data_IF_226543702255
#
_entry.id   IF_226543702255
#
_cell.length_a   1.000
_cell.length_b   1.000
_cell.length_c   1.000
_cell.angle_alpha   90.00
_cell.angle_beta   90.00
_cell.angle_gamma   90.00
#
_symmetry.space_group_name_H-M   'P 1'
#
loop_
_entity.id
_entity.type
_entity.pdbx_description
1 polymer ?
#
# COMPACT_ATOMS: atom_id res chain seq x y z
N UNK A 1 26.00 4.21 16.03
CA UNK A 1 24.77 3.72 14.53
C UNK A 1 25.28 2.14 14.91
N UNK A 2 23.97 1.60 14.91
CA UNK A 2 24.28 0.20 15.21
C UNK A 2 24.70 -0.73 13.58
N UNK A 3 25.44 -1.01 13.16
CA UNK A 3 26.29 -1.64 11.94
C UNK A 3 25.39 -3.12 12.10
N UNK A 4 24.35 -3.49 12.94
CA UNK A 4 23.26 -4.63 13.15
C UNK A 4 22.41 -4.36 11.36
N UNK A 5 22.07 -5.53 10.88
CA UNK A 5 21.66 -5.71 9.63
C UNK A 5 20.01 -6.03 10.06
N UNK A 6 18.79 -4.98 9.07
CA UNK A 6 17.61 -4.81 9.49
C UNK A 6 17.09 -6.70 9.30
N UNK A 7 16.60 -7.12 10.35
CA UNK A 7 15.95 -8.47 9.95
C UNK A 7 14.52 -8.50 9.79
N UNK A 8 14.29 -9.93 8.94
CA UNK A 8 13.00 -10.62 8.57
C UNK A 8 12.69 -11.08 9.45
N UNK A 9 12.32 -11.57 10.25
CA UNK A 9 11.38 -12.94 10.73
C UNK A 9 9.92 -13.04 10.28
N UNK A 10 10.11 -14.64 9.95
CA UNK A 10 8.90 -15.72 9.48
C UNK A 10 8.57 -16.36 10.27
N UNK A 11 7.35 -16.79 10.72
CA UNK A 11 6.57 -17.65 11.80
C UNK A 11 5.36 -18.44 10.65
N UNK A 12 5.50 -19.95 10.58
CA UNK A 12 4.81 -20.55 10.19
C UNK A 12 4.81 -21.92 11.10
N UNK A 13 3.64 -22.41 11.51
CA UNK A 13 4.04 -23.83 12.67
C UNK A 13 4.12 -24.97 11.23
N UNK A 14 3.88 -25.04 9.78
CA UNK A 14 4.24 -25.87 9.54
C UNK A 14 5.69 -25.62 7.98
N UNK A 15 6.62 -25.78 8.81
CA UNK A 15 8.06 -26.35 8.62
C UNK A 15 8.47 -26.39 7.25
N UNK A 16 7.92 -27.34 6.74
CA UNK A 16 7.94 -26.93 4.95
C UNK A 16 7.62 -26.06 4.39
N UNK A 17 6.64 -25.75 4.85
CA UNK A 17 5.92 -24.30 3.92
C UNK A 17 6.79 -23.13 4.38
N UNK A 18 7.31 -22.89 5.51
CA UNK A 18 8.08 -21.62 6.26
C UNK A 18 9.77 -21.83 5.26
N UNK A 19 10.36 -23.03 4.84
CA UNK A 19 11.24 -23.17 4.28
C UNK A 19 11.30 -23.07 2.69
N UNK A 20 9.96 -23.38 2.14
CA UNK A 20 9.76 -22.93 0.94
C UNK A 20 9.96 -21.60 0.70
N UNK A 21 9.09 -20.99 1.60
CA UNK A 21 9.11 -18.99 1.27
C UNK A 21 10.15 -18.42 1.64
N UNK A 22 10.97 -19.57 2.60
CA UNK A 22 12.57 -18.65 3.16
C UNK A 22 13.29 -18.79 1.83
N UNK A 23 13.32 -20.00 1.15
CA UNK A 23 14.46 -20.25 0.10
C UNK A 23 13.79 -19.26 -1.24
N UNK A 24 12.25 -18.68 -1.56
CA UNK A 24 11.98 -18.10 -2.85
C UNK A 24 12.27 -16.11 -2.14
N UNK A 25 12.12 -16.03 -1.01
CA UNK A 25 12.88 -14.91 -0.04
C UNK A 25 14.35 -14.55 -0.86
N UNK A 26 15.21 -15.98 -0.06
CA UNK A 26 16.49 -15.89 -0.55
C UNK A 26 16.86 -15.36 -1.62
N UNK A 27 16.21 -16.44 -2.92
CA UNK A 27 16.19 -15.57 -4.29
C UNK A 27 16.25 -14.14 -4.40
N UNK A 28 15.35 -13.05 -3.88
CA UNK A 28 15.13 -11.80 -3.91
C UNK A 28 15.86 -11.22 -2.97
N UNK A 29 15.77 -11.58 -1.81
CA UNK A 29 16.84 -10.25 -0.67
C UNK A 29 18.17 -10.97 -1.02
N UNK A 30 19.47 -9.94 -1.39
CA UNK A 30 20.69 -10.20 -0.67
C UNK A 30 20.78 -10.75 0.19
N UNK A 31 21.74 -11.37 0.81
CA UNK A 31 22.46 -11.82 1.92
C UNK A 31 23.18 -10.80 2.88
N UNK A 32 23.46 -9.94 2.20
CA UNK A 32 23.80 -8.26 2.58
C UNK A 32 22.57 -7.22 2.66
N UNK A 33 21.71 -7.35 2.17
CA UNK A 33 20.23 -6.35 2.90
C UNK A 33 20.10 -6.93 3.90
N UNK A 34 19.59 -7.96 4.17
CA UNK A 34 18.45 -8.74 5.00
C UNK A 34 18.97 -10.11 6.05
N UNK A 35 18.61 -10.15 7.27
CA UNK A 35 19.23 -10.98 8.24
C UNK A 35 17.78 -11.90 8.40
N UNK A 36 17.50 -13.19 7.60
CA UNK A 36 16.49 -13.45 7.29
C UNK A 36 16.56 -14.71 8.59
N UNK A 37 15.22 -14.78 9.59
CA UNK A 37 15.46 -15.30 10.69
C UNK A 37 13.89 -16.35 10.36
N UNK A 38 13.87 -17.76 10.96
CA UNK A 38 12.89 -18.25 10.63
C UNK A 38 12.41 -18.44 12.16
N UNK A 39 11.12 -19.04 12.29
CA UNK A 39 10.42 -19.77 13.65
C UNK A 39 9.53 -20.45 13.17
N UNK A 40 9.54 -21.71 13.85
CA UNK A 40 8.36 -23.06 13.57
C UNK A 40 8.20 -22.58 15.35
N UNK A 41 7.05 -22.14 15.63
CA UNK A 41 6.63 -22.75 17.18
C UNK A 41 6.59 -24.16 17.51
N UNK A 42 7.14 -24.21 18.62
CA UNK A 42 7.36 -25.25 19.35
C UNK A 42 6.65 -25.50 21.20
N UNK A 43 5.74 -26.25 21.72
CA UNK A 43 5.41 -26.47 23.37
C UNK A 43 6.79 -26.42 24.05
N UNK A 44 7.88 -26.75 23.36
CA UNK A 44 9.14 -26.64 24.35
C UNK A 44 10.04 -25.53 23.89
N UNK A 45 9.18 -24.34 23.58
CA UNK A 45 9.52 -23.08 23.24
C UNK A 45 9.98 -22.06 24.52
N UNK A 46 8.66 -22.58 25.47
CA UNK A 46 8.23 -22.04 26.55
C UNK A 46 6.87 -21.28 26.44
N UNK A 47 6.33 -20.33 27.15
CA UNK A 47 5.62 -19.34 27.34
C UNK A 47 5.71 -18.58 26.06
N UNK A 48 4.46 -18.38 25.15
CA UNK A 48 4.29 -18.36 23.25
C UNK A 48 4.69 -16.97 22.87
N UNK A 49 4.58 -15.81 24.39
CA UNK A 49 5.14 -14.50 24.26
C UNK A 49 6.53 -14.55 24.46
N UNK A 50 6.64 -15.25 25.69
CA UNK A 50 7.92 -14.79 26.04
C UNK A 50 8.95 -15.22 24.78
N UNK A 51 8.67 -16.29 24.17
CA UNK A 51 9.54 -17.19 23.01
C UNK A 51 9.35 -16.35 21.78
N UNK A 52 8.54 -15.41 21.56
CA UNK A 52 8.32 -14.25 20.60
C UNK A 52 9.15 -13.21 20.54
N UNK A 53 9.31 -13.04 21.79
CA UNK A 53 9.66 -11.67 22.26
C UNK A 53 11.12 -12.00 22.61
N UNK A 54 11.58 -13.09 22.82
CA UNK A 54 13.17 -13.41 22.32
C UNK A 54 13.84 -13.34 21.04
N UNK A 55 12.81 -13.49 20.43
CA UNK A 55 13.28 -13.73 18.63
C UNK A 55 13.66 -12.05 17.86
N UNK A 56 12.76 -10.95 18.46
CA UNK A 56 12.34 -9.88 18.21
C UNK A 56 13.59 -9.00 18.71
N UNK A 57 14.01 -7.95 17.85
CA UNK A 57 15.40 -7.19 18.50
C UNK A 57 15.09 -5.98 17.67
N UNK A 58 15.60 -4.91 18.14
CA UNK A 58 15.99 -3.36 17.86
C UNK A 58 16.12 -3.29 16.51
N UNK A 59 16.51 -4.45 15.48
CA UNK A 59 16.74 -4.25 14.21
C UNK A 59 16.13 -4.79 13.01
N UNK A 60 14.96 -5.61 13.83
CA UNK A 60 13.53 -6.16 13.21
C UNK A 60 12.40 -5.04 12.53
N UNK A 61 12.72 -5.56 10.95
CA UNK A 61 12.34 -4.24 10.47
C UNK A 61 10.76 -4.52 10.10
N UNK A 62 10.73 -6.42 9.53
CA UNK A 62 9.53 -6.94 9.11
C UNK A 62 8.89 -8.17 9.68
N UNK A 63 7.66 -8.66 10.55
CA UNK A 63 7.55 -10.23 10.78
C UNK A 63 6.57 -10.47 9.60
N UNK A 64 6.00 -11.33 9.51
CA UNK A 64 5.20 -12.15 8.78
C UNK A 64 4.97 -13.55 9.77
N UNK A 65 3.82 -13.60 9.56
CA UNK A 65 3.23 -14.84 10.26
C UNK A 65 2.17 -15.68 9.57
N UNK A 66 2.26 -16.45 9.75
CA UNK A 66 0.30 -17.29 9.89
C UNK A 66 -0.52 -16.83 10.36
N UNK A 67 -1.57 -16.40 10.11
CA UNK A 67 -3.06 -16.55 10.62
C UNK A 67 -3.27 -17.49 11.67
N UNK A 68 -2.96 -18.99 11.33
CA UNK A 68 -2.95 -19.90 12.61
C UNK A 68 -1.65 -20.82 13.03
N UNK A 69 -1.37 -20.35 14.31
CA UNK A 69 -0.37 -21.23 14.51
C UNK A 69 -0.48 -22.15 15.93
N UNK A 70 -1.83 -22.62 15.48
CA UNK A 70 -2.08 -23.52 16.91
C UNK A 70 -2.37 -25.05 16.65
N UNK A 71 -1.54 -25.43 15.23
CA UNK A 71 -1.12 -26.65 15.35
C UNK A 71 0.32 -27.18 15.65
N UNK A 72 0.81 -26.14 16.44
CA UNK A 72 1.54 -26.52 16.61
C UNK A 72 2.08 -26.12 18.24
N UNK A 73 1.35 -24.84 18.86
CA UNK A 73 1.16 -24.13 19.88
C UNK A 73 -0.04 -23.96 20.42
N UNK A 74 -0.66 -24.29 21.72
CA UNK A 74 -2.27 -23.92 21.88
C UNK A 74 -1.73 -22.32 22.20
N UNK A 75 -2.55 -21.72 22.08
CA UNK A 75 -3.13 -20.63 22.45
C UNK A 75 -2.06 -18.91 22.06
N UNK A 76 -1.27 -19.83 20.72
CA UNK A 76 -0.13 -18.62 19.72
C UNK A 76 -1.25 -18.42 18.83
N UNK A 77 -1.65 -17.31 18.62
CA UNK A 77 -2.62 -16.85 17.35
C UNK A 77 -1.87 -15.65 16.77
N UNK A 78 -1.37 -15.87 15.14
CA UNK A 78 -1.06 -14.41 14.48
C UNK A 78 -1.70 -13.53 15.00
N UNK A 79 -2.72 -13.20 15.03
CA UNK A 79 -3.52 -12.14 15.72
C UNK A 79 -2.90 -11.52 16.97
N UNK A 80 -2.04 -12.74 17.82
CA UNK A 80 -1.34 -11.84 18.87
C UNK A 80 0.04 -11.55 18.68
N UNK A 81 0.46 -11.98 17.93
CA UNK A 81 1.44 -11.45 16.64
C UNK A 81 1.87 -10.22 16.57
N UNK A 82 0.53 -10.42 15.57
CA UNK A 82 0.10 -8.50 15.03
C UNK A 82 -0.03 -7.26 16.15
N UNK A 83 -1.08 -7.97 17.13
CA UNK A 83 -1.25 -7.01 18.06
C UNK A 83 -0.10 -6.42 18.47
N UNK A 84 0.82 -7.33 18.85
CA UNK A 84 2.40 -7.58 20.06
C UNK A 84 3.18 -6.15 19.19
N UNK A 85 3.21 -6.65 17.72
CA UNK A 85 4.23 -6.26 16.60
C UNK A 85 3.71 -4.47 16.08
N UNK A 86 2.09 -4.62 16.32
CA UNK A 86 1.33 -3.02 15.79
C UNK A 86 1.56 -2.35 17.51
N UNK A 87 2.00 -2.78 18.66
CA UNK A 87 2.31 -1.90 19.86
C UNK A 87 3.43 -1.58 20.10
N UNK A 88 4.29 -2.58 19.27
CA UNK A 88 5.67 -1.75 19.25
C UNK A 88 6.15 -1.01 17.63
N UNK A 89 5.41 -1.10 17.40
CA UNK A 89 5.31 -0.08 15.95
C UNK A 89 6.22 -0.64 14.94
N UNK A 90 6.53 -2.25 14.64
CA UNK A 90 6.96 -3.11 13.90
C UNK A 90 6.15 -3.73 12.82
N UNK A 91 6.12 -3.06 11.49
CA UNK A 91 5.17 -3.75 10.53
C UNK A 91 5.18 -5.27 10.46
N UNK A 92 4.10 -5.42 10.33
CA UNK A 92 3.41 -7.11 10.58
C UNK A 92 2.37 -7.29 9.30
N UNK A 93 3.05 -8.61 8.55
CA UNK A 93 2.24 -8.85 7.77
C UNK A 93 1.53 -10.06 8.30
N UNK A 94 0.29 -11.00 7.74
CA UNK A 94 -0.29 -12.12 7.86
C UNK A 94 -0.79 -13.27 6.53
N UNK A 95 -0.19 -14.13 6.21
CA UNK A 95 -0.89 -14.26 5.16
C UNK A 95 -2.17 -15.45 5.61
N UNK A 96 -3.18 -16.04 5.23
CA UNK A 96 -4.25 -16.33 5.40
C UNK A 96 -4.58 -17.58 4.40
N UNK A 97 -4.21 -19.00 4.37
CA UNK A 97 -4.44 -20.02 3.23
C UNK A 97 -5.64 -20.16 3.42
N UNK A 98 -6.66 -19.86 4.51
CA UNK A 98 -7.60 -20.88 4.88
C UNK A 98 -9.33 -20.21 4.93
N UNK A 99 -8.87 -18.51 4.77
CA UNK A 99 -10.44 -17.87 4.61
C UNK A 99 -10.83 -17.35 2.96
N UNK A 100 -10.53 -17.83 2.14
CA UNK A 100 -10.85 -17.75 0.59
C UNK A 100 -11.92 -16.54 0.20
N UNK A 101 -13.32 -17.27 1.14
CA UNK A 101 -14.59 -16.58 1.14
C UNK A 101 -14.67 -16.31 2.35
N UNK A 102 -14.35 -15.93 2.75
CA UNK A 102 -14.82 -14.77 3.84
C UNK A 102 -15.14 -13.07 3.01
N UNK A 103 -15.96 -12.43 4.03
CA UNK A 103 -16.45 -11.67 3.49
C UNK A 103 -15.12 -10.21 3.41
N UNK A 104 -15.30 -9.15 2.66
CA UNK A 104 -14.42 -8.17 2.21
C UNK A 104 -14.14 -7.61 4.11
N UNK A 105 -13.40 -7.42 4.51
CA UNK A 105 -13.38 -6.76 6.19
C UNK A 105 -12.78 -4.87 5.96
N UNK A 106 -13.35 -4.22 6.52
CA UNK A 106 -12.80 -3.54 6.48
C UNK A 106 -11.28 -3.12 6.23
N UNK A 107 -10.84 -2.65 5.56
CA UNK A 107 -9.15 -2.55 5.64
C UNK A 107 -8.58 -1.83 6.84
N UNK A 108 -7.87 -2.64 7.51
CA UNK A 108 -6.81 -1.87 8.42
C UNK A 108 -6.13 -1.81 8.09
N UNK A 109 -5.93 -0.55 8.26
CA UNK A 109 -4.59 0.11 7.56
C UNK A 109 -2.83 0.02 8.20
N UNK A 110 -3.03 -0.77 9.26
CA UNK A 110 -1.97 -1.32 9.65
C UNK A 110 -1.68 -2.56 10.18
N UNK A 111 -2.28 -3.20 9.05
CA UNK A 111 -2.33 -4.74 8.69
C UNK A 111 -1.57 -4.82 7.35
N UNK A 112 -0.51 -5.53 6.95
CA UNK A 112 -0.29 -5.94 5.69
C UNK A 112 -0.88 -7.90 5.33
N UNK A 113 -1.96 -7.36 4.36
CA UNK A 113 -2.35 -8.84 4.12
C UNK A 113 -1.44 -9.20 2.83
N UNK A 114 -0.47 -10.54 3.06
CA UNK A 114 0.20 -11.06 2.21
C UNK A 114 -0.38 -11.75 1.36
N UNK A 115 -0.20 -11.93 0.01
CA UNK A 115 -1.03 -12.56 -1.00
C UNK A 115 -0.59 -13.69 -0.32
N UNK A 116 -2.18 -15.32 -0.85
CA UNK A 116 -1.75 -16.78 -0.63
C UNK A 116 -1.25 -17.21 -1.50
N UNK A 117 -1.07 -17.00 -3.01
CA UNK A 117 -0.65 -17.60 -3.94
C UNK A 117 1.00 -17.74 -3.99
N UNK A 118 1.79 -18.51 -3.82
CA UNK A 118 3.33 -18.97 -3.99
C UNK A 118 4.09 -18.16 -4.77
N UNK A 119 3.65 -17.75 -6.16
CA UNK A 119 4.00 -16.57 -7.14
C UNK A 119 4.46 -15.85 -6.68
N UNK A 120 3.38 -14.88 -5.78
CA UNK A 120 3.84 -13.39 -5.61
C UNK A 120 3.89 -13.56 -4.40
N UNK A 121 3.95 -14.04 -2.71
CA UNK A 121 3.99 -13.95 -1.57
C UNK A 121 5.41 -13.31 -1.56
N UNK A 122 6.33 -13.89 -2.02
CA UNK A 122 7.89 -13.41 -1.28
C UNK A 122 8.27 -12.43 -2.27
N UNK A 123 7.60 -12.02 -3.66
CA UNK A 123 7.73 -10.90 -4.06
C UNK A 123 7.11 -9.68 -3.26
N UNK A 124 5.87 -9.46 -2.44
CA UNK A 124 5.67 -8.87 -2.38
C UNK A 124 5.78 -8.70 -0.64
N UNK A 125 6.54 -9.71 0.18
CA UNK A 125 7.12 -9.58 1.50
C UNK A 125 8.23 -8.99 1.27
N UNK A 126 9.59 -9.06 -0.07
CA UNK A 126 10.18 -8.65 -0.30
C UNK A 126 10.02 -6.93 -0.35
N UNK A 127 8.76 -6.48 -1.55
CA UNK A 127 9.00 -4.88 -1.91
C UNK A 127 8.54 -3.99 -0.66
N UNK A 128 7.85 -5.22 0.73
CA UNK A 128 7.74 -4.42 1.85
C UNK A 128 8.49 -3.89 3.00
N UNK A 129 9.37 -5.20 2.91
CA UNK A 129 10.85 -4.77 3.39
C UNK A 129 11.59 -3.98 2.92
N UNK A 130 11.74 -3.93 1.70
CA UNK A 130 12.47 -2.69 1.45
C UNK A 130 12.13 -1.29 1.43
N UNK A 131 10.25 -1.02 1.01
CA UNK A 131 9.74 0.13 1.43
C UNK A 131 10.03 0.95 2.63
N UNK A 132 9.70 -0.49 3.61
CA UNK A 132 9.81 0.35 5.12
C UNK A 132 11.12 0.77 4.91
N UNK A 133 11.91 -0.01 4.98
CA UNK A 133 13.79 0.29 5.21
C UNK A 133 14.25 1.05 4.08
N UNK A 134 13.58 1.93 2.72
CA UNK A 134 14.22 3.25 2.48
C UNK A 134 13.41 4.19 3.13
N UNK A 135 12.02 4.25 3.48
CA UNK A 135 11.44 5.32 4.66
C UNK A 135 12.37 5.53 5.93
N UNK A 136 12.71 3.86 6.64
CA UNK A 136 13.31 4.72 7.44
C UNK A 136 14.61 5.39 7.52
N UNK A 137 15.82 4.90 6.42
CA UNK A 137 16.25 5.65 6.01
C UNK A 137 16.48 6.96 5.86
N UNK A 138 15.56 7.44 4.72
CA UNK A 138 15.06 8.41 4.48
C UNK A 138 15.07 9.60 5.56
N UNK A 139 13.91 9.05 6.62
CA UNK A 139 13.65 9.84 7.92
C UNK A 139 15.09 9.93 9.11
N UNK A 140 16.27 9.08 9.09
CA UNK A 140 17.73 8.40 9.17
C UNK A 140 18.74 10.17 8.56
N UNK A 141 18.62 9.62 7.60
CA UNK A 141 19.23 10.48 5.92
C UNK A 141 19.03 12.12 6.63
N UNK A 142 17.97 12.48 6.64
CA UNK A 142 17.24 13.90 7.29
C UNK A 142 16.65 14.04 8.59
N UNK A 143 17.32 13.96 9.44
CA UNK A 143 17.00 14.45 11.29
C UNK A 143 16.15 15.44 11.59
N UNK A 144 16.08 16.52 10.33
CA UNK A 144 15.18 18.01 10.54
C UNK A 144 13.86 17.63 9.84
N UNK A 145 13.37 16.15 9.81
CA UNK A 145 12.06 15.76 9.31
C UNK A 145 11.18 15.59 10.99
N UNK A 146 12.27 14.81 12.23
CA UNK A 146 11.65 15.13 13.17
C UNK A 146 11.43 16.14 14.00
N UNK A 147 12.26 17.25 13.65
CA UNK A 147 11.34 18.67 14.14
C UNK A 147 11.09 19.78 13.76
N UNK A 148 11.42 20.21 12.41
CA UNK A 148 11.18 21.12 11.49
C UNK A 148 9.22 20.89 11.22
N UNK A 149 8.98 19.50 10.45
CA UNK A 149 7.47 19.44 9.53
C UNK A 149 6.64 18.55 11.49
N UNK A 150 5.68 19.67 11.07
CA UNK A 150 4.71 20.04 11.70
C UNK A 150 3.52 18.82 11.50
N UNK A 151 3.74 17.95 10.20
CA UNK A 151 2.68 17.21 9.97
C UNK A 151 3.04 15.62 9.54
N UNK A 152 2.13 14.30 9.59
CA UNK A 152 2.93 13.31 9.15
C UNK A 152 2.83 13.47 7.36
N UNK A 153 1.54 13.62 7.03
CA UNK A 153 1.85 14.58 5.67
C UNK A 153 3.20 15.13 4.78
N UNK A 154 3.43 16.28 5.90
CA UNK A 154 4.75 17.02 5.33
C UNK A 154 6.17 16.10 5.64
N UNK A 155 6.06 15.16 6.42
CA UNK A 155 6.91 14.13 6.12
C UNK A 155 6.94 13.06 5.22
N UNK A 156 6.29 12.97 5.05
CA UNK A 156 5.71 11.96 3.64
C UNK A 156 6.17 12.97 2.21
N UNK A 157 5.60 14.12 2.07
CA UNK A 157 5.71 14.87 0.89
C UNK A 157 7.32 14.97 0.89
N UNK A 158 8.40 15.19 1.95
CA UNK A 158 9.31 15.70 2.06
C UNK A 158 10.43 14.56 1.78
N UNK A 159 9.97 13.36 2.00
CA UNK A 159 10.55 11.65 1.61
C UNK A 159 10.34 10.89 0.70
N UNK A 160 9.42 11.56 -0.17
CA UNK A 160 9.20 11.54 -1.43
C UNK A 160 9.61 12.30 -2.48
N UNK A 161 10.18 13.59 -2.08
CA UNK A 161 10.58 14.21 -3.04
C UNK A 161 9.71 15.59 -3.86
N UNK A 162 8.49 15.76 -3.09
CA UNK A 162 7.43 16.34 -3.66
C UNK A 162 6.45 16.84 -2.55
N UNK A 163 7.16 17.96 -1.93
CA UNK A 163 6.82 18.53 -0.28
C UNK A 163 5.37 19.27 -1.18
N UNK A 164 5.46 19.75 -2.45
CA UNK A 164 3.87 20.19 -2.81
C UNK A 164 2.79 19.98 -2.80
N UNK A 165 3.06 18.49 -2.90
CA UNK A 165 2.19 17.49 -2.47
C UNK A 165 1.18 17.43 -1.02
N UNK A 166 1.79 18.28 -0.05
CA UNK A 166 1.44 17.51 1.42
C UNK A 166 0.17 18.14 1.84
N UNK A 167 -0.74 18.84 0.99
CA UNK A 167 -2.22 18.86 1.17
C UNK A 167 -3.31 17.41 0.63
N UNK A 168 -2.24 17.14 -0.69
CA UNK A 168 -3.09 16.02 -1.17
C UNK A 168 -2.58 14.71 -0.09
N UNK A 169 -1.43 14.81 0.28
CA UNK A 169 -1.54 13.08 1.70
C UNK A 169 -1.94 13.61 2.44
N UNK A 170 -1.86 14.82 3.00
CA UNK A 170 -2.93 15.02 4.15
C UNK A 170 -4.35 14.14 3.88
N UNK A 171 -5.09 14.42 2.97
CA UNK A 171 -6.56 14.14 2.68
C UNK A 171 -6.41 12.59 3.07
N UNK A 172 -5.71 11.65 2.54
CA UNK A 172 -5.21 10.33 2.92
C UNK A 172 -5.42 10.03 4.39
N UNK A 173 -5.06 11.05 5.44
CA UNK A 173 -4.21 10.56 6.77
C UNK A 173 -5.50 11.46 7.79
N UNK A 174 -6.92 11.74 7.29
CA UNK A 174 -7.73 12.47 7.74
C UNK A 174 -8.55 11.24 8.72
N UNK A 175 -8.94 9.97 8.21
CA UNK A 175 -8.90 8.71 9.05
C UNK A 175 -7.82 8.35 10.24
N UNK A 176 -6.46 8.79 9.78
CA UNK A 176 -5.27 8.37 11.13
C UNK A 176 -6.37 8.47 12.58
N UNK A 177 -7.13 9.83 12.98
CA UNK A 177 -7.61 10.49 14.35
C UNK A 177 -8.37 9.47 14.45
N UNK A 178 -9.62 9.08 13.46
CA UNK A 178 -10.58 8.31 14.05
C UNK A 178 -10.36 6.62 13.86
N UNK A 179 -9.99 6.30 13.16
CA UNK A 179 -9.56 4.78 13.30
C UNK A 179 -8.60 4.31 14.32
N UNK A 180 -7.72 5.15 15.12
CA UNK A 180 -6.58 4.49 15.85
C UNK A 180 -6.11 5.69 17.06
N UNK A 181 -6.86 6.31 17.23
CA UNK A 181 -7.41 7.27 18.80
C UNK A 181 -6.65 6.18 19.77
N UNK A 182 -6.35 5.08 19.86
CA UNK A 182 -5.52 4.01 20.74
C UNK A 182 -4.15 4.20 20.39
N UNK A 183 -3.74 4.06 18.86
CA UNK A 183 -2.20 4.56 17.95
C UNK A 183 -1.74 6.26 18.70
N UNK A 184 -3.00 6.75 18.31
CA UNK A 184 -2.65 8.31 18.90
C UNK A 184 -2.11 8.60 20.26
N UNK A 185 -3.09 8.12 21.23
CA UNK A 185 -3.14 7.87 22.75
C UNK A 185 -1.38 7.32 22.89
N UNK A 186 -1.09 6.08 22.41
CA UNK A 186 -0.14 5.48 22.25
C UNK A 186 1.58 6.12 21.84
N UNK A 187 1.08 7.16 20.67
CA UNK A 187 1.89 8.25 20.63
C UNK A 187 2.28 9.10 21.81
N UNK A 188 1.07 9.46 22.50
CA UNK A 188 1.33 9.98 23.71
C UNK A 188 2.05 9.37 24.98
N UNK A 189 1.38 7.78 24.96
CA UNK A 189 1.66 7.37 26.50
C UNK A 189 3.32 6.72 25.94
N UNK A 190 4.00 6.77 24.88
CA UNK A 190 5.03 6.00 24.71
C UNK A 190 6.27 7.44 25.02
N UNK A 191 5.54 8.75 24.94
CA UNK A 191 5.87 9.87 25.34
C UNK A 191 6.16 10.18 26.75
N UNK A 192 5.63 9.11 28.23
CA UNK A 192 5.35 9.72 29.17
C UNK A 192 5.36 11.18 29.31
N UNK A 193 5.72 11.38 30.73
CA UNK A 193 6.07 12.79 30.93
C UNK A 193 7.48 13.88 30.45
N UNK A 194 7.92 12.36 29.26
CA UNK A 194 9.50 12.37 28.95
C UNK A 194 9.88 12.36 27.23
N UNK A 195 10.05 13.16 26.64
CA UNK A 195 9.95 13.71 25.35
C UNK A 195 10.55 12.17 24.68
N UNK A 196 10.14 11.40 23.88
CA UNK A 196 10.15 10.47 23.29
C UNK A 196 11.69 10.63 22.42
N UNK A 197 12.89 9.52 22.76
CA UNK A 197 14.07 9.38 21.97
C UNK A 197 14.01 9.51 20.09
N UNK A 198 14.78 10.30 19.39
CA UNK A 198 14.77 10.20 18.38
C UNK A 198 14.45 8.95 17.18
N UNK A 199 15.23 7.46 18.12
CA UNK A 199 14.96 6.45 17.80
C UNK A 199 13.33 5.64 17.65
N UNK A 200 12.86 6.41 18.15
CA UNK A 200 11.55 5.70 18.94
C UNK A 200 10.84 6.30 17.98
N UNK A 201 10.76 7.92 17.59
CA UNK A 201 10.11 8.49 16.83
C UNK A 201 10.19 8.25 15.37
N UNK A 202 11.67 7.88 14.81
CA UNK A 202 11.83 7.15 13.65
C UNK A 202 11.28 6.14 13.19
N UNK A 203 11.41 5.42 14.15
CA UNK A 203 10.22 3.59 14.24
C UNK A 203 8.96 3.94 13.93
N UNK A 204 8.33 5.07 14.80
CA UNK A 204 7.00 5.04 14.48
C UNK A 204 6.65 5.61 13.27
N UNK A 205 7.68 7.02 13.04
CA UNK A 205 7.11 7.26 11.79
C UNK A 205 6.98 6.35 10.66
N UNK A 206 8.08 5.78 10.58
CA UNK A 206 8.60 4.97 9.56
C UNK A 206 7.44 3.68 9.19
N UNK A 207 6.68 3.17 10.42
CA UNK A 207 5.67 2.56 10.56
C UNK A 207 4.47 2.99 9.81
N UNK A 208 3.90 4.47 10.56
CA UNK A 208 2.79 5.22 10.37
C UNK A 208 2.68 4.99 8.96
N UNK A 209 4.01 5.64 8.13
CA UNK A 209 4.13 6.86 6.86
C UNK A 209 4.15 5.45 5.86
N UNK A 210 4.79 4.18 6.28
CA UNK A 210 4.79 3.20 5.33
C UNK A 210 3.16 2.53 5.30
N UNK A 211 2.04 2.40 6.17
CA UNK A 211 0.91 1.55 6.06
C UNK A 211 0.08 2.55 5.33
N UNK A 212 0.54 4.21 5.67
CA UNK A 212 -0.67 5.01 5.42
C UNK A 212 0.17 4.82 3.41
N UNK A 213 1.08 5.01 2.86
CA UNK A 213 1.36 4.79 1.53
C UNK A 213 1.33 3.82 0.85
N UNK A 214 1.58 2.71 1.66
CA UNK A 214 1.48 1.57 1.13
C UNK A 214 -0.34 1.30 0.81
N UNK A 215 -0.88 1.27 2.24
CA UNK A 215 -2.75 0.57 2.36
C UNK A 215 -3.51 1.43 1.74
N UNK A 216 -2.67 3.24 1.89
CA UNK A 216 -3.80 4.02 1.30
C UNK A 216 -3.63 4.79 -0.04
N UNK A 217 -2.38 5.44 0.03
CA UNK A 217 -1.82 6.32 -1.28
C UNK A 217 -1.62 5.29 -2.27
N UNK A 218 -1.08 4.20 -2.16
CA UNK A 218 -0.66 3.69 -3.46
C UNK A 218 -1.94 2.59 -3.82
N UNK A 219 -3.06 1.79 -2.97
CA UNK A 219 -4.39 1.26 -2.80
C UNK A 219 -5.01 1.90 -3.85
N UNK A 220 -5.19 3.32 -3.52
CA UNK A 220 -6.10 3.87 -3.91
C UNK A 220 -5.87 5.46 -4.26
N UNK A 221 -6.06 5.11 -6.16
CA UNK A 221 -5.19 6.14 -6.67
C UNK A 221 -5.86 7.35 -6.62
N UNK A 222 -4.43 8.61 -6.29
CA UNK A 222 -4.77 10.04 -6.05
C UNK A 222 -3.75 10.56 -6.92
N UNK A 223 -2.91 10.96 -6.28
CA UNK A 223 -1.54 11.52 -6.24
C UNK A 223 -0.71 10.81 -6.88
N UNK A 224 -0.65 9.50 -6.91
CA UNK A 224 -0.05 8.69 -7.23
C UNK A 224 -1.18 7.31 -8.21
N UNK A 225 -0.27 6.79 -9.60
CA UNK A 225 -1.45 6.11 -10.21
C UNK A 225 -0.34 4.61 -10.48
N UNK A 226 -1.20 3.50 -10.08
CA UNK A 226 -0.65 2.33 -10.88
C UNK A 226 -1.04 2.05 -12.26
N UNK A 227 -0.38 1.17 -13.07
CA UNK A 227 -0.34 0.89 -14.32
C UNK A 227 -2.46 1.20 -14.43
N UNK A 228 -2.77 0.30 -13.73
CA UNK A 228 -4.16 -0.11 -13.70
C UNK A 228 -5.25 1.01 -13.64
N UNK A 229 -4.98 1.91 -12.93
CA UNK A 229 -5.39 2.92 -12.34
C UNK A 229 -4.89 4.05 -13.70
N UNK A 230 -3.79 4.31 -14.18
CA UNK A 230 -3.57 4.81 -15.23
C UNK A 230 -4.38 4.40 -16.61
N UNK A 231 -4.34 3.32 -16.85
CA UNK A 231 -5.23 3.10 -18.02
C UNK A 231 -6.76 3.43 -17.54
N UNK A 232 -7.21 3.33 -16.70
CA UNK A 232 -8.39 3.78 -16.14
C UNK A 232 -8.72 5.52 -16.11
N UNK A 233 -7.68 6.10 -16.45
CA UNK A 233 -7.35 7.24 -16.03
C UNK A 233 -7.48 7.67 -17.64
N UNK A 234 -7.07 7.26 -18.56
CA UNK A 234 -7.28 7.58 -19.94
C UNK A 234 -8.25 6.93 -20.79
N UNK A 235 -9.27 6.06 -19.94
CA UNK A 235 -10.33 5.64 -20.01
C UNK A 235 -9.90 4.12 -21.37
N UNK A 236 -9.24 3.18 -20.74
CA UNK A 236 -8.96 1.92 -21.25
C UNK A 236 -9.00 0.97 -20.29
N UNK A 237 -8.99 -0.49 -21.21
CA UNK A 237 -8.69 -1.57 -20.71
C UNK A 237 -7.30 -1.81 -19.99
N UNK A 238 -7.52 -2.57 -18.93
CA UNK A 238 -5.90 -2.44 -18.47
C UNK A 238 -4.96 -3.46 -19.12
N UNK A 239 -5.23 -4.17 -19.70
CA UNK A 239 -4.40 -4.96 -20.44
C UNK A 239 -3.85 -3.86 -22.02
N UNK A 240 -4.05 -2.92 -21.70
CA UNK A 240 -3.74 -1.37 -22.54
C UNK A 240 -2.34 -1.23 -22.39
N UNK A 241 -1.90 -1.10 -20.80
CA UNK A 241 -1.14 -1.09 -20.00
C UNK A 241 0.42 -1.34 -20.51
N UNK A 242 1.10 -2.20 -21.23
CA UNK A 242 2.07 -2.52 -21.52
C UNK A 242 2.16 -1.31 -22.74
N UNK A 243 0.82 -0.92 -23.68
CA UNK A 243 1.47 0.08 -25.34
C UNK A 243 1.29 1.61 -24.32
N UNK A 244 0.78 2.12 -23.46
CA UNK A 244 0.49 2.91 -22.59
C UNK A 244 1.98 3.61 -21.78
N UNK A 245 2.14 2.74 -21.51
CA UNK A 245 3.57 2.97 -20.25
C UNK A 245 4.69 3.61 -20.59
N UNK A 246 5.25 3.38 -21.84
CA UNK A 246 6.36 4.07 -22.34
C UNK A 246 6.04 5.54 -22.51
N UNK A 247 4.81 6.15 -22.31
CA UNK A 247 4.73 7.46 -23.00
C UNK A 247 4.89 8.12 -21.60
N UNK A 248 5.14 7.36 -20.30
CA UNK A 248 4.47 7.75 -19.29
C UNK A 248 6.22 7.52 -18.60
N UNK A 249 7.26 7.26 -18.95
CA UNK A 249 8.29 6.56 -18.38
C UNK A 249 8.59 7.96 -17.61
N UNK A 250 8.72 8.78 -17.71
CA UNK A 250 9.67 10.27 -17.03
C UNK A 250 8.07 10.50 -15.83
N UNK A 251 6.93 9.79 -15.66
CA UNK A 251 6.13 10.54 -14.71
C UNK A 251 6.64 8.58 -13.46
N UNK A 252 7.38 8.16 -13.99
CA UNK A 252 7.56 6.46 -12.89
C UNK A 252 7.85 7.40 -11.51
N UNK A 253 7.13 6.90 -10.49
CA UNK A 253 7.49 6.62 -8.62
C UNK A 253 8.16 5.55 -8.32
N UNK A 254 9.43 5.79 -8.47
CA UNK A 254 10.61 5.30 -7.71
C UNK A 254 10.88 5.32 -6.89
N UNK A 255 10.02 5.49 -5.46
CA UNK A 255 9.99 5.42 -4.57
C UNK A 255 9.52 4.25 -3.49
N UNK A 256 9.54 4.63 -2.37
CA UNK A 256 9.15 3.08 -1.46
C UNK A 256 7.56 2.15 -2.23
N UNK A 257 8.46 0.87 -1.73
CA UNK A 257 7.22 -0.11 -2.35
C UNK A 257 6.86 0.19 -3.43
N UNK A 258 8.05 0.57 -4.72
CA UNK A 258 7.55 1.01 -5.98
C UNK A 258 8.15 -0.48 -6.81
N UNK A 259 9.15 -1.49 -6.26
CA UNK A 259 9.03 -2.43 -6.56
C UNK A 259 8.12 -3.88 -7.15
N UNK A 260 8.51 -4.33 -8.39
CA UNK A 260 7.14 -4.85 -8.65
C UNK A 260 5.77 -4.54 -9.03
N UNK A 261 6.13 -3.33 -9.30
CA UNK A 261 4.55 -2.33 -10.27
C UNK A 261 5.06 -1.30 -10.81
N UNK A 262 4.11 -1.39 -11.69
CA UNK A 262 4.12 0.18 -12.33
C UNK A 262 3.39 1.05 -11.65
N UNK A 263 3.96 2.51 -11.27
CA UNK A 263 3.42 3.41 -10.63
C UNK A 263 3.90 4.72 -10.62
N UNK A 264 2.93 5.61 -11.43
CA UNK A 264 3.04 7.01 -11.46
C UNK A 264 2.64 8.45 -10.70
N UNK A 265 3.20 9.08 -10.62
CA UNK A 265 3.37 10.64 -10.21
C UNK A 265 1.90 11.07 -11.13
N UNK A 266 0.73 11.24 -10.66
CA UNK A 266 -0.45 12.50 -11.14
C UNK A 266 -0.06 13.25 -12.28
N UNK A 267 0.67 14.13 -11.51
CA UNK A 267 1.16 15.68 -11.62
C UNK A 267 2.15 15.38 -12.50
N UNK A 268 2.93 14.90 -13.02
CA UNK A 268 3.14 14.01 -14.38
C UNK A 268 2.69 13.74 -15.37
N UNK A 269 2.11 12.44 -15.14
CA UNK A 269 0.96 12.52 -16.08
C UNK A 269 0.34 13.34 -17.07
N UNK A 270 -0.47 14.04 -15.94
CA UNK A 270 -1.22 15.61 -16.40
C UNK A 270 0.01 16.24 -17.11
N UNK A 271 1.00 16.84 -16.99
CA UNK A 271 1.62 16.94 -17.73
C UNK A 271 2.06 16.65 -19.45
N UNK A 272 2.53 15.46 -19.10
CA UNK A 272 2.83 14.69 -20.26
C UNK A 272 1.53 14.36 -21.55
N UNK A 273 0.13 14.35 -20.31
CA UNK A 273 -0.96 14.26 -21.37
C UNK A 273 -1.49 15.80 -22.03
N UNK A 274 -1.21 16.90 -21.22
CA UNK A 274 -1.06 18.42 -21.44
C UNK A 274 -0.32 18.44 -23.16
N UNK A 275 1.26 18.15 -22.94
CA UNK A 275 2.27 18.28 -23.97
C UNK A 275 1.55 17.57 -25.51
N UNK A 276 0.66 16.26 -25.12
CA UNK A 276 0.77 15.40 -26.51
C UNK A 276 -0.59 15.90 -27.47
N UNK A 277 -1.48 16.79 -26.06
CA UNK A 277 -2.46 17.42 -26.16
C UNK A 277 -2.93 18.67 -27.08
N UNK A 278 -1.24 19.22 -27.00
CA UNK A 278 -1.14 20.63 -27.15
C UNK A 278 -1.90 21.19 -28.53
N UNK A 279 -2.06 19.95 -29.68
CA UNK A 279 -2.26 20.24 -30.96
C UNK A 279 -3.72 20.13 -31.12
N UNK A 280 -4.43 19.10 -30.18
CA UNK A 280 -6.04 18.79 -30.51
C UNK A 280 -6.93 20.07 -31.12
N UNK A 281 -6.40 21.49 -31.12
CA UNK A 281 -7.34 22.41 -31.15
C UNK A 281 -8.29 22.38 -29.50
N UNK A 282 -9.32 23.55 -30.72
CA UNK A 282 -10.76 23.40 -29.25
C UNK A 282 -11.99 22.43 -29.69
N UNK A 283 -11.25 21.17 -29.20
CA UNK A 283 -12.20 20.47 -29.39
C UNK A 283 -13.21 19.56 -27.88
N UNK A 284 -14.44 19.73 -27.64
CA UNK A 284 -15.26 19.90 -26.14
C UNK A 284 -15.22 18.36 -25.89
N UNK A 285 -14.67 17.55 -24.84
CA UNK A 285 -14.96 16.10 -24.47
C UNK A 285 -15.72 16.32 -23.57
N UNK A 286 -16.38 15.45 -23.04
CA UNK A 286 -17.98 14.91 -21.95
C UNK A 286 -17.36 15.28 -20.99
N UNK A 287 -15.75 14.31 -21.02
CA UNK A 287 -15.25 14.19 -19.69
C UNK A 287 -13.65 14.73 -19.82
N UNK A 288 -13.18 14.44 -18.75
CA UNK A 288 -11.26 14.23 -18.91
C UNK A 288 -10.79 12.98 -19.13
N UNK A 289 -11.87 11.78 -19.05
CA UNK A 289 -11.17 11.08 -19.60
C UNK A 289 -11.26 10.21 -20.91
N UNK A 290 -12.45 11.06 -21.34
CA UNK A 290 -12.26 11.10 -23.01
C UNK A 290 -10.94 11.77 -23.38
N UNK A 291 -11.40 13.23 -23.18
CA UNK A 291 -10.06 13.31 -23.76
C UNK A 291 -8.59 13.27 -23.20
N UNK A 292 -8.18 12.09 -22.25
CA UNK A 292 -6.95 11.85 -22.35
C UNK A 292 -7.07 10.28 -22.94
N UNK A 293 -8.26 9.58 -22.94
CA UNK A 293 -8.44 9.03 -24.20
C UNK A 293 -8.09 9.09 -25.84
N UNK A 294 -8.38 10.63 -26.33
CA UNK A 294 -8.41 10.88 -27.24
C UNK A 294 -7.00 11.56 -27.78
N UNK A 295 -6.17 11.82 -26.79
CA UNK A 295 -5.02 12.25 -26.71
C UNK A 295 -4.10 11.15 -26.84
N UNK A 296 -4.07 9.49 -26.13
CA UNK A 296 -3.56 8.86 -26.33
C UNK A 296 -3.79 7.69 -27.39
N UNK A 297 -4.93 7.90 -28.10
CA UNK A 297 -5.16 7.37 -29.67
C UNK A 297 -4.26 8.07 -30.62
N UNK A 298 -4.39 9.41 -30.00
CA UNK A 298 -3.97 10.29 -31.45
C UNK A 298 -2.22 9.51 -31.49
N UNK A 299 -2.05 9.86 -29.79
CA UNK A 299 -0.26 9.63 -30.09
C UNK A 299 -0.26 8.12 -30.49
N UNK A 300 -0.93 7.43 -30.00
CA UNK A 300 -0.72 6.07 -30.91
C UNK A 300 -0.45 5.44 -31.91
N UNK A 301 -1.65 6.62 -32.36
CA UNK A 301 -2.08 6.56 -33.94
C UNK A 301 -2.94 5.42 -34.56
N UNK A 302 -3.42 5.00 -33.47
CA UNK A 302 -4.77 3.95 -33.11
C UNK A 302 -6.12 4.11 -31.82
N UNK A 303 -6.97 3.39 -32.28
CA UNK A 303 -8.11 3.49 -31.18
C UNK A 303 -7.54 2.53 -29.89
N UNK A 304 -7.51 2.99 -29.21
CA UNK A 304 -7.35 2.40 -27.71
C UNK A 304 -8.63 0.64 -26.88
N UNK A 305 -8.13 -0.05 -26.87
CA UNK A 305 -9.64 -1.08 -26.10
C UNK A 305 -10.30 -0.31 -25.25
N UNK A 306 -11.36 -0.81 -25.20
CA UNK A 306 -12.55 -0.64 -24.20
C UNK A 306 -12.40 -1.09 -22.87
N UNK A 307 -12.33 -0.37 -21.92
CA UNK A 307 -13.08 -1.20 -20.57
C UNK A 307 -13.87 -2.06 -20.43
N UNK A 308 -13.85 -3.08 -19.89
CA UNK A 308 -15.23 -3.72 -19.68
C UNK A 308 -16.53 -3.06 -18.34
N UNK A 309 -17.24 -2.36 -19.23
CA UNK A 309 -18.11 -1.78 -18.60
C UNK A 309 -19.46 -1.50 -19.12
N UNK A 310 -20.74 -2.44 -19.35
CA UNK A 310 -21.59 -2.12 -19.83
C UNK A 310 -22.93 -1.38 -20.14
N UNK A 311 -22.70 -0.32 -18.60
CA UNK A 311 -23.53 1.17 -18.67
C UNK A 311 -22.72 2.34 -19.73
N UNK A 312 -21.22 2.21 -20.27
CA UNK A 312 -21.05 3.29 -20.77
C UNK A 312 -20.63 2.83 -22.04
N UNK A 313 -20.39 1.39 -22.57
CA UNK A 313 -19.87 0.36 -23.31
C UNK A 313 -18.11 0.80 -23.72
N UNK A 314 -17.71 1.05 -22.15
CA UNK A 314 -15.89 1.18 -22.19
C UNK A 314 -15.25 1.96 -22.53
N UNK A 315 -16.54 2.99 -22.94
CA UNK A 315 -15.27 4.63 -23.15
C UNK A 315 -15.34 5.69 -22.41
N UNK A 316 -16.06 5.62 -21.24
CA UNK A 316 -16.13 6.90 -20.53
C UNK A 316 -15.57 6.59 -18.76
N UNK A 317 -14.51 5.82 -18.75
CA UNK A 317 -13.17 5.58 -17.86
C UNK A 317 -13.17 6.73 -16.62
N UNK A 318 -12.00 6.31 -16.40
CA UNK A 318 -11.45 7.85 -15.87
C UNK A 318 -11.15 7.41 -14.19
N UNK A 319 -11.83 6.87 -13.53
CA UNK A 319 -11.72 5.97 -12.48
C UNK A 319 -11.34 4.43 -12.03
N UNK A 320 -10.84 4.48 -10.94
CA UNK A 320 -10.62 2.76 -10.23
C UNK A 320 -11.51 2.19 -9.47
N UNK A 321 -12.09 1.26 -9.74
CA UNK A 321 -12.69 0.60 -8.07
C UNK A 321 -11.71 0.06 -7.21
N UNK A 322 -11.11 0.28 -6.29
CA UNK A 322 -10.00 -0.60 -5.37
C UNK A 322 -10.73 -2.09 -4.48
N UNK A 323 -12.25 -2.62 -5.06
CA UNK A 323 -12.78 -3.25 -4.41
C UNK A 323 -13.17 -4.56 -5.33
N UNK A 324 -13.41 -4.12 -6.80
CA UNK A 324 -13.51 -4.71 -7.88
C UNK A 324 -12.82 -4.65 -8.93
N UNK A 325 -11.20 -4.05 -8.68
CA UNK A 325 -10.27 -4.26 -9.40
C UNK A 325 -10.73 -3.66 -10.53
N UNK A 326 -11.38 -2.72 -11.14
CA UNK A 326 -11.62 -1.97 -12.62
C UNK A 326 -11.96 -1.12 -12.64
N UNK A 327 -11.79 -0.64 -14.06
CA UNK A 327 -12.39 0.96 -14.42
C UNK A 327 -13.67 1.09 -14.43
N UNK A 328 -13.99 2.58 -13.90
CA UNK A 328 -15.36 2.96 -13.53
C UNK A 328 -15.68 4.09 -14.32
N UNK A 329 -16.87 4.47 -14.37
CA UNK A 329 -16.88 5.70 -15.38
C UNK A 329 -17.75 6.92 -13.87
N UNK A 330 -18.13 8.03 -14.00
CA UNK A 330 -18.81 9.09 -13.53
C UNK A 330 -20.51 8.73 -13.42
N UNK A 331 -20.75 8.18 -14.28
CA UNK A 331 -22.33 8.04 -14.07
C UNK A 331 -22.49 7.55 -12.84
N UNK A 332 -23.60 7.83 -12.44
CA UNK A 332 -24.23 7.52 -11.34
C UNK A 332 -25.14 6.17 -10.81
N UNK A 333 -25.44 5.49 -12.07
CA UNK A 333 -25.84 3.90 -12.28
C UNK A 333 -24.57 3.25 -12.16
N UNK A 334 -23.47 3.78 -12.45
CA UNK A 334 -21.85 3.20 -12.64
C UNK A 334 -20.97 3.14 -11.44
N UNK A 335 -20.92 3.95 -10.77
CA UNK A 335 -20.21 4.16 -9.46
C UNK A 335 -20.42 5.41 -8.75
N UNK A 336 -20.01 5.35 -7.55
CA UNK A 336 -20.17 5.74 -6.51
C UNK A 336 -19.34 6.48 -5.53
N UNK A 337 -19.11 8.06 -5.96
CA UNK A 337 -17.54 8.70 -5.64
C UNK A 337 -16.83 9.04 -4.41
N UNK A 338 -17.51 8.55 -3.42
CA UNK A 338 -17.14 8.30 -2.15
C UNK A 338 -17.92 7.07 -0.76
N UNK A 339 -17.04 6.54 -0.34
CA UNK A 339 -17.45 4.83 0.60
C UNK A 339 -16.62 6.03 2.44
N UNK A 340 -17.21 4.91 3.19
CA UNK A 340 -16.42 5.23 4.28
C UNK A 340 -15.30 4.80 4.18
N UNK A 341 -14.84 3.90 3.24
CA UNK A 341 -13.79 3.10 3.45
C UNK A 341 -12.62 4.06 2.22
N UNK A 342 -13.39 4.68 1.34
CA UNK A 342 -12.15 5.53 0.11
C UNK A 342 -11.97 6.27 0.73
N UNK A 343 -10.62 6.75 1.13
CA UNK A 343 -9.76 7.63 1.61
C UNK A 343 -10.24 9.21 1.33
N UNK A 344 -10.23 10.68 1.22
CA UNK A 344 -11.06 11.79 1.18
C UNK A 344 -9.82 12.05 -0.16
N UNK A 345 -8.29 11.90 -0.11
CA UNK A 345 -7.60 12.11 -1.09
C UNK A 345 -7.47 11.52 -2.52
N UNK A 346 -8.45 10.00 -2.21
CA UNK A 346 -8.21 9.22 -3.52
C UNK A 346 -9.19 9.57 -4.72
N UNK A 347 -8.99 10.60 -5.27
CA UNK A 347 -9.59 11.43 -6.11
C UNK A 347 -9.97 11.23 -7.15
N UNK A 348 -9.62 9.78 -7.78
CA UNK A 348 -9.46 9.38 -8.81
C UNK A 348 -9.82 7.66 -8.49
N UNK A 349 -10.80 7.59 -7.39
CA UNK A 349 -11.39 6.12 -6.40
C UNK A 349 -13.10 6.50 -6.88
N UNK A 350 -13.66 5.05 -7.08
CA UNK A 350 -15.15 5.54 -6.98
C UNK A 350 -15.15 3.87 -6.73
N UNK A 351 -16.43 3.01 -5.67
CA UNK A 351 -16.87 1.91 -5.65
C UNK A 351 -18.22 1.66 -6.81
N UNK A 352 -17.94 0.44 -7.46
CA UNK A 352 -18.35 0.15 -8.26
C UNK A 352 -19.81 -0.14 -7.87
N UNK A 353 -21.08 0.49 -8.36
CA UNK A 353 -22.23 0.68 -8.70
C UNK A 353 -23.43 -0.86 -7.61
N UNK A 354 -22.54 -1.78 -8.26
CA UNK A 354 -23.16 -3.10 -7.99
C UNK A 354 -22.78 -3.89 -6.52
N UNK A 355 -21.26 -3.57 -6.31
CA UNK A 355 -20.54 -3.99 -5.35
C UNK A 355 -20.99 -2.63 -4.35
N UNK A 356 -21.29 -1.63 -4.47
CA UNK A 356 -21.55 -0.74 -3.08
C UNK A 356 -23.07 -1.21 -2.68
N UNK A 357 -24.37 -1.67 -3.68
CA UNK A 357 -25.70 -1.41 -3.41
C UNK A 357 -25.60 -3.19 -2.85
N UNK A 358 -24.48 -3.89 -3.05
CA UNK A 358 -24.84 -5.16 -2.52
C UNK A 358 -24.21 -5.25 -0.93
N UNK A 359 -23.26 -4.79 -0.85
CA UNK A 359 -22.37 -4.85 0.12
C UNK A 359 -22.09 -3.53 1.02
N UNK A 360 -22.77 -2.43 1.05
CA UNK A 360 -22.67 -1.07 1.73
C UNK A 360 -23.70 -1.09 3.13
N UNK A 361 -24.44 -2.05 3.00
CA UNK A 361 -25.58 -2.19 4.15
C UNK A 361 -24.62 -3.15 5.12
N UNK A 362 -23.96 -3.71 5.03
CA UNK A 362 -23.51 -5.06 5.60
C UNK A 362 -21.56 -4.52 6.38
N UNK A 363 -21.18 -3.31 5.17
CA UNK A 363 -19.80 -3.22 5.36
C UNK A 363 -19.68 -1.72 6.16
N UNK A 364 -21.12 -0.63 5.95
CA UNK A 364 -21.09 -0.20 6.75
C UNK A 364 -20.43 1.32 5.60
N UNK A 365 -20.11 0.67 4.01
CA UNK A 365 -19.58 1.60 3.27
C UNK A 365 -20.73 3.39 2.73
#
# INVERSE_FOLDING_TARGET
MSNAKPSLLLIDDNAPNLEALRQRLVARLHPDEVDLRTWVPTENDGPPAEAFEARVDENTALVITDYDLTTSVRGLFGLSIVAWCQKKSIPVGDFSRGNVAALPKEPNLFELRVPTDDEHDAAFIATMFRGFRVLRQGIEDWPALLTERRSLAAVLASLLGRARLESQFAAYMSRLGAANSALLQRLRDFAGDEEPNDEDKIRLLTYVLGHVLFNAVLKYPGPILSCKALCAYVATSPEEGPAIEPYFANARYLGPFSEGQSLFWKEEVDRILDQLGAELGEVQFESFADLNRHIMETALGRPLAHHQCDRCGGVKGGFWCPFTLRPVCERSDCSVPSSSWIPTGAQLSRAEKDFYDEWAPLLGL
#
